data_IF_645972193522
#
_entry.id   IF_645972193522
#
_cell.length_a   1.000
_cell.length_b   1.000
_cell.length_c   1.000
_cell.angle_alpha   90.00
_cell.angle_beta   90.00
_cell.angle_gamma   90.00
#
_symmetry.space_group_name_H-M   'P 1'
#
loop_
_entity.id
_entity.type
_entity.pdbx_description
1 polymer ?
#
# COMPACT_ATOMS: atom_id res chain seq x y z
N UNK A 1 11.86 2.93 14.49
CA UNK A 1 11.60 1.56 13.73
C UNK A 1 12.50 0.51 14.22
N UNK A 2 12.22 -0.83 14.95
CA UNK A 2 13.54 -1.47 15.00
C UNK A 2 14.12 -2.47 13.66
N UNK A 3 14.98 -2.45 14.22
CA UNK A 3 16.37 -2.92 13.22
C UNK A 3 15.70 -3.76 12.28
N UNK A 4 16.34 -4.09 10.95
CA UNK A 4 15.59 -5.00 9.71
C UNK A 4 15.44 -5.83 10.06
N UNK A 5 16.82 -6.54 11.09
CA UNK A 5 16.99 -8.29 10.89
C UNK A 5 16.67 -8.21 12.68
N UNK A 6 16.34 -7.23 13.37
CA UNK A 6 15.18 -7.40 15.06
C UNK A 6 14.34 -8.80 15.44
N UNK A 7 14.30 -8.61 16.24
CA UNK A 7 13.22 -9.69 16.66
C UNK A 7 12.55 -9.22 17.90
N UNK A 8 12.44 -8.02 17.76
CA UNK A 8 10.99 -7.23 18.59
C UNK A 8 9.96 -6.24 16.77
N UNK A 9 8.64 -6.78 17.24
CA UNK A 9 7.59 -6.25 16.39
C UNK A 9 7.98 -5.16 15.74
N UNK A 10 7.70 -5.27 14.43
CA UNK A 10 8.27 -4.10 13.39
C UNK A 10 7.94 -2.90 13.72
N UNK A 11 6.29 -2.90 14.54
CA UNK A 11 5.60 -1.73 15.05
C UNK A 11 4.84 -1.02 13.80
N UNK A 12 4.43 -1.69 13.07
CA UNK A 12 3.40 -1.82 11.48
C UNK A 12 1.98 -1.16 12.39
N UNK A 13 1.55 -0.42 11.74
CA UNK A 13 -0.02 -0.24 11.88
C UNK A 13 -0.97 -0.81 11.00
N UNK A 14 -1.19 -1.96 11.89
CA UNK A 14 -2.66 -2.69 10.35
C UNK A 14 -3.28 -1.93 10.82
N UNK A 15 -4.30 -0.88 11.25
CA UNK A 15 -5.50 -0.65 11.55
C UNK A 15 -5.21 0.50 10.58
N UNK A 16 -4.39 0.94 10.32
CA UNK A 16 -3.55 2.58 9.74
C UNK A 16 -3.49 1.90 8.04
N UNK A 17 -2.78 0.85 8.41
CA UNK A 17 -3.32 0.72 6.65
C UNK A 17 -4.77 0.15 6.25
N UNK A 18 -5.26 -0.86 6.56
CA UNK A 18 -6.52 -1.16 6.52
C UNK A 18 -7.42 0.12 6.54
N UNK A 19 -7.66 0.88 6.82
CA UNK A 19 -8.50 2.24 7.39
C UNK A 19 -7.69 3.11 5.66
N UNK A 20 -6.46 3.20 5.42
CA UNK A 20 -5.63 3.90 4.14
C UNK A 20 -6.45 3.35 2.79
N UNK A 21 -5.77 1.80 2.82
CA UNK A 21 -6.72 0.70 1.85
C UNK A 21 -8.20 1.14 1.60
N UNK A 22 -9.28 1.29 2.83
CA UNK A 22 -10.66 1.64 2.63
C UNK A 22 -11.07 2.73 2.42
N UNK A 23 -10.08 3.49 2.33
CA UNK A 23 -10.47 4.59 1.73
C UNK A 23 -10.05 5.30 0.72
N UNK A 24 -9.01 4.96 -0.07
CA UNK A 24 -8.48 5.12 -1.07
C UNK A 24 -9.70 4.00 -2.48
N UNK A 25 -9.78 2.98 -2.00
CA UNK A 25 -10.68 2.54 -2.63
C UNK A 25 -12.04 2.80 -2.95
N UNK A 26 -12.70 3.42 -1.87
CA UNK A 26 -13.97 4.00 -1.35
C UNK A 26 -13.89 5.30 -2.25
N UNK A 27 -12.77 6.13 -2.29
CA UNK A 27 -12.99 7.54 -3.26
C UNK A 27 -12.27 7.03 -4.71
N UNK A 28 -12.20 6.01 -5.13
CA UNK A 28 -12.14 5.29 -6.52
C UNK A 28 -13.00 5.23 -7.15
N UNK A 29 -13.99 4.16 -6.03
CA UNK A 29 -15.38 4.04 -6.09
C UNK A 29 -16.45 4.92 -6.76
N UNK A 30 -16.11 6.44 -5.85
CA UNK A 30 -17.19 7.40 -5.65
C UNK A 30 -16.81 7.92 -7.25
N UNK A 31 -15.29 8.07 -7.80
CA UNK A 31 -14.93 8.41 -8.87
C UNK A 31 -15.53 8.15 -10.45
N UNK A 32 -15.63 6.65 -10.25
CA UNK A 32 -16.35 5.56 -11.38
C UNK A 32 -17.77 5.62 -11.35
N UNK A 33 -18.28 5.83 -10.18
CA UNK A 33 -19.84 5.78 -9.75
C UNK A 33 -20.19 6.84 -10.71
N UNK A 34 -19.32 8.54 -10.95
CA UNK A 34 -19.55 9.50 -11.41
C UNK A 34 -19.95 9.38 -13.17
N UNK A 35 -19.14 8.43 -13.30
CA UNK A 35 -18.84 8.11 -15.09
C UNK A 35 -20.41 8.69 -15.76
N UNK A 36 -21.00 7.77 -14.96
CA UNK A 36 -22.14 7.94 -16.01
C UNK A 36 -23.13 9.06 -16.22
N UNK A 37 -23.63 9.83 -14.70
CA UNK A 37 -24.17 10.78 -14.98
C UNK A 37 -23.48 11.97 -14.81
N UNK A 38 -22.13 12.00 -15.47
CA UNK A 38 -21.30 13.41 -16.05
C UNK A 38 -21.48 12.82 -17.22
N UNK A 39 -21.50 11.34 -18.28
CA UNK A 39 -21.26 11.74 -19.18
C UNK A 39 -22.78 12.16 -20.12
N UNK A 40 -24.07 11.20 -19.14
CA UNK A 40 -25.30 12.34 -19.52
C UNK A 40 -25.46 13.99 -19.58
N UNK A 41 -24.79 13.99 -18.54
CA UNK A 41 -24.89 15.71 -18.61
C UNK A 41 -24.37 16.28 -19.73
N UNK A 42 -23.17 15.89 -20.25
CA UNK A 42 -22.50 16.46 -21.25
C UNK A 42 -22.77 16.17 -22.04
N UNK A 43 -23.48 14.89 -22.55
CA UNK A 43 -24.66 14.68 -23.91
C UNK A 43 -25.37 15.42 -23.87
N UNK A 44 -26.57 15.71 -22.88
CA UNK A 44 -27.46 16.79 -22.58
C UNK A 44 -27.36 17.99 -23.07
N UNK A 45 -25.59 18.53 -22.64
CA UNK A 45 -25.54 20.32 -22.51
C UNK A 45 -25.32 20.28 -24.56
N UNK A 46 -24.20 19.05 -25.12
CA UNK A 46 -24.03 19.19 -26.02
C UNK A 46 -24.98 19.41 -27.26
N UNK A 47 -26.03 19.09 -26.76
CA UNK A 47 -27.35 19.33 -27.35
C UNK A 47 -27.80 20.83 -27.68
N UNK A 48 -27.91 21.54 -26.93
CA UNK A 48 -27.98 22.74 -26.61
C UNK A 48 -26.91 23.88 -26.92
N UNK A 49 -25.34 23.39 -26.91
CA UNK A 49 -24.51 24.52 -27.13
C UNK A 49 -24.29 24.00 -28.52
N UNK A 50 -23.95 25.45 -28.99
CA UNK A 50 -23.50 25.76 -30.56
C UNK A 50 -22.46 26.49 -30.54
N UNK A 51 -21.50 26.58 -32.02
CA UNK A 51 -20.01 27.26 -31.98
C UNK A 51 -18.96 26.87 -31.24
N UNK A 52 -18.28 27.98 -31.01
CA UNK A 52 -17.02 27.36 -30.45
C UNK A 52 -17.35 27.08 -28.66
N UNK A 53 -17.90 27.40 -28.59
CA UNK A 53 -18.53 27.05 -26.69
C UNK A 53 -19.09 25.50 -26.78
N UNK A 54 -19.34 24.84 -27.46
CA UNK A 54 -19.50 23.68 -27.74
C UNK A 54 -18.23 22.44 -28.15
N UNK A 55 -17.24 23.30 -28.63
CA UNK A 55 -16.14 22.45 -29.28
C UNK A 55 -15.19 22.72 -27.78
N UNK A 56 -15.21 23.95 -26.91
CA UNK A 56 -14.35 24.02 -25.77
C UNK A 56 -15.19 23.38 -24.73
N UNK A 57 -16.19 22.97 -24.28
CA UNK A 57 -17.45 22.38 -23.21
C UNK A 57 -16.94 21.25 -23.36
N UNK A 58 -16.53 19.94 -24.74
CA UNK A 58 -16.28 19.03 -25.14
C UNK A 58 -15.00 18.96 -24.88
N UNK A 59 -14.28 19.42 -25.36
CA UNK A 59 -12.63 19.20 -25.17
C UNK A 59 -12.39 19.37 -22.80
N UNK A 60 -12.85 20.44 -22.52
CA UNK A 60 -12.89 20.50 -21.30
C UNK A 60 -13.85 19.29 -20.18
N UNK A 61 -14.94 18.07 -20.66
CA UNK A 61 -16.01 16.90 -20.72
C UNK A 61 -14.57 16.24 -20.85
N UNK A 62 -13.78 15.83 -21.81
CA UNK A 62 -12.81 14.83 -21.86
C UNK A 62 -11.95 15.17 -21.16
N UNK A 63 -11.44 16.54 -21.04
CA UNK A 63 -10.09 16.47 -20.13
C UNK A 63 -10.14 16.34 -18.40
N UNK A 64 -11.52 16.57 -17.77
CA UNK A 64 -12.29 16.33 -16.81
C UNK A 64 -12.53 14.74 -16.55
N UNK A 65 -13.12 13.79 -17.76
CA UNK A 65 -12.91 12.62 -17.85
C UNK A 65 -11.80 11.66 -17.50
N UNK A 66 -10.53 11.89 -18.35
CA UNK A 66 -9.50 11.75 -18.37
C UNK A 66 -8.66 12.16 -16.90
N UNK A 67 -9.08 12.95 -16.33
CA UNK A 67 -8.52 13.22 -14.90
C UNK A 67 -8.71 12.23 -14.08
N UNK A 68 -10.28 12.51 -14.24
CA UNK A 68 -10.97 11.39 -13.13
C UNK A 68 -10.54 10.00 -13.02
N UNK A 69 -10.22 9.57 -14.41
CA UNK A 69 -10.14 7.89 -14.59
C UNK A 69 -8.28 7.86 -13.92
N UNK A 70 -7.39 8.85 -14.20
CA UNK A 70 -6.11 9.02 -13.67
C UNK A 70 -6.34 9.08 -12.46
N UNK A 71 -6.33 9.59 -11.27
CA UNK A 71 -6.91 9.98 -10.16
C UNK A 71 -7.53 8.51 -9.72
N UNK A 72 -8.70 7.89 -10.19
CA UNK A 72 -9.12 6.73 -9.97
C UNK A 72 -8.08 6.06 -10.14
N UNK A 73 -6.81 5.53 -11.08
CA UNK A 73 -5.88 5.00 -11.24
C UNK A 73 -5.14 4.52 -10.48
N UNK A 74 -4.55 5.83 -9.91
CA UNK A 74 -3.43 6.13 -8.88
C UNK A 74 -3.84 5.69 -7.41
N UNK A 75 -5.51 5.93 -7.21
CA UNK A 75 -5.53 5.29 -5.79
C UNK A 75 -6.06 4.01 -5.85
N UNK A 76 -6.05 3.20 -7.02
CA UNK A 76 -6.37 1.58 -6.84
C UNK A 76 -5.06 1.40 -7.09
N UNK A 77 -3.69 1.60 -7.44
CA UNK A 77 -2.40 1.37 -7.31
C UNK A 77 -2.24 1.70 -5.77
N UNK A 78 -2.42 2.93 -5.41
CA UNK A 78 -2.49 3.10 -3.83
C UNK A 78 -2.99 2.08 -3.00
N UNK A 79 -4.56 1.41 -3.17
CA UNK A 79 -4.43 0.62 -1.89
C UNK A 79 -4.00 -0.86 -2.35
N UNK A 80 -3.39 -1.28 -3.49
CA UNK A 80 -2.56 -2.51 -3.85
C UNK A 80 -1.51 -2.57 -3.11
N UNK A 81 -0.55 -1.36 -2.82
CA UNK A 81 0.40 -1.32 -2.38
C UNK A 81 0.36 -1.59 -1.04
N UNK A 82 -0.22 -0.77 -0.40
CA UNK A 82 -0.83 -0.93 0.80
C UNK A 82 -1.02 -2.27 1.42
N UNK A 83 -2.02 -3.06 0.30
CA UNK A 83 -1.90 -4.63 0.73
C UNK A 83 -0.24 -5.35 0.89
N UNK A 84 0.45 -5.44 -0.66
CA UNK A 84 1.77 -5.50 -0.52
C UNK A 84 2.40 -4.88 0.48
N UNK A 85 2.70 -4.25 1.27
CA UNK A 85 3.45 -3.81 2.76
C UNK A 85 2.70 -4.09 3.91
N UNK A 86 1.14 -4.24 3.94
CA UNK A 86 0.78 -5.24 5.54
C UNK A 86 1.14 -6.28 4.98
N UNK A 87 1.29 -7.21 3.70
CA UNK A 87 1.60 -8.43 3.50
C UNK A 87 2.97 -9.08 4.12
N UNK A 88 3.70 -7.94 3.87
CA UNK A 88 5.64 -8.21 3.81
C UNK A 88 5.31 -7.62 5.67
N UNK A 89 4.77 -6.81 6.34
CA UNK A 89 4.89 -6.20 7.19
C UNK A 89 4.62 -8.03 8.50
N UNK A 90 3.24 -8.46 8.19
CA UNK A 90 2.76 -9.36 8.58
C UNK A 90 3.79 -10.81 8.65
N UNK A 91 4.57 -11.21 6.80
CA UNK A 91 5.39 -11.64 7.35
C UNK A 91 7.06 -11.42 7.78
N UNK A 92 7.32 -10.15 7.92
CA UNK A 92 8.65 -9.86 9.07
C UNK A 92 8.26 -10.07 10.53
N UNK A 93 6.90 -9.58 10.68
CA UNK A 93 6.65 -10.08 12.32
C UNK A 93 6.56 -11.48 12.48
N UNK A 94 6.16 -12.61 11.77
CA UNK A 94 6.62 -13.96 11.81
C UNK A 94 7.82 -14.46 12.25
N UNK A 95 8.34 -13.74 10.91
CA UNK A 95 10.03 -14.17 10.97
C UNK A 95 10.69 -13.76 12.63
N UNK A 96 9.98 -12.93 12.69
CA UNK A 96 10.78 -12.42 14.04
C UNK A 96 10.48 -12.86 15.52
N UNK A 97 8.87 -13.58 15.10
CA UNK A 97 8.06 -14.13 16.36
C UNK A 97 8.96 -15.73 16.44
N UNK A 98 9.16 -16.01 15.29
CA UNK A 98 9.89 -17.28 14.95
C UNK A 98 11.73 -16.85 15.68
N UNK A 99 12.10 -15.99 15.51
CA UNK A 99 13.19 -15.34 16.03
C UNK A 99 13.74 -15.53 17.52
N UNK A 100 12.78 -14.98 18.13
CA UNK A 100 12.17 -15.00 19.50
C UNK A 100 11.97 -16.75 20.28
N UNK A 101 11.71 -17.02 19.41
CA UNK A 101 11.41 -18.54 20.17
C UNK A 101 12.07 -19.26 19.79
N UNK A 102 13.55 -19.48 18.58
CA UNK A 102 14.14 -19.94 18.51
C UNK A 102 15.08 -19.13 19.36
N UNK A 103 15.49 -18.01 19.62
CA UNK A 103 16.78 -17.81 20.77
C UNK A 103 16.28 -18.09 22.19
N UNK A 104 15.04 -17.95 22.83
CA UNK A 104 14.61 -18.59 23.64
C UNK A 104 14.68 -20.11 23.88
N UNK A 105 14.66 -20.78 23.01
CA UNK A 105 15.08 -22.76 22.98
C UNK A 105 16.38 -22.70 23.14
N UNK A 106 17.19 -21.73 22.59
CA UNK A 106 18.89 -21.62 22.45
C UNK A 106 18.82 -21.70 24.14
N UNK A 107 18.85 -20.86 24.76
CA UNK A 107 18.78 -20.01 25.97
C UNK A 107 18.42 -21.35 26.54
N UNK A 108 17.41 -21.96 26.86
CA UNK A 108 16.99 -23.38 27.45
C UNK A 108 17.82 -24.21 27.04
N UNK A 109 18.46 -24.83 26.07
CA UNK A 109 19.49 -25.30 26.10
C UNK A 109 20.70 -24.91 26.70
N UNK A 110 20.78 -23.57 26.81
CA UNK A 110 22.31 -23.75 27.24
C UNK A 110 22.17 -23.41 28.69
N UNK A 111 21.21 -23.09 29.39
CA UNK A 111 20.74 -23.51 31.26
C UNK A 111 20.68 -24.66 31.00
N UNK A 112 20.08 -25.52 30.07
CA UNK A 112 19.96 -27.05 30.12
C UNK A 112 21.59 -27.47 30.53
N UNK A 113 22.38 -27.01 29.45
CA UNK A 113 23.67 -27.66 29.56
C UNK A 113 24.62 -27.09 30.33
N UNK A 114 24.19 -26.08 31.13
CA UNK A 114 24.96 -25.39 32.39
C UNK A 114 24.92 -26.21 33.38
N UNK A 115 23.10 -26.29 34.11
CA UNK A 115 22.43 -26.94 34.85
C UNK A 115 22.98 -28.12 35.01
N UNK A 116 22.84 -28.94 33.68
CA UNK A 116 23.22 -30.30 33.02
C UNK A 116 24.57 -30.55 33.35
N UNK A 117 25.69 -30.34 33.19
CA UNK A 117 26.73 -30.11 33.39
C UNK A 117 27.46 -30.51 34.57
N UNK A 118 26.88 -30.18 35.71
CA UNK A 118 26.91 -30.66 36.72
C UNK A 118 26.82 -31.80 37.18
N UNK A 119 25.49 -32.80 36.36
CA UNK A 119 25.18 -33.64 36.61
C UNK A 119 25.45 -34.97 35.49
N UNK A 120 26.29 -34.84 34.56
CA UNK A 120 26.35 -35.48 33.20
C UNK A 120 27.26 -34.61 31.96
N UNK A 121 28.67 -35.80 32.31
CA UNK A 121 29.57 -35.99 31.20
C UNK A 121 28.97 -37.03 30.14
N UNK A 122 27.97 -37.16 30.33
CA UNK A 122 27.57 -38.67 29.70
C UNK A 122 26.47 -38.15 28.63
N UNK A 123 25.33 -36.54 28.33
CA UNK A 123 24.91 -36.58 27.26
C UNK A 123 24.90 -35.31 25.85
N UNK A 124 26.81 -35.92 25.71
CA UNK A 124 27.52 -34.66 24.87
C UNK A 124 26.91 -35.05 23.37
N UNK A 125 26.18 -36.17 23.03
CA UNK A 125 25.75 -35.72 21.67
C UNK A 125 24.11 -35.84 21.10
N UNK A 126 23.15 -35.33 21.61
CA UNK A 126 21.93 -35.59 21.49
C UNK A 126 20.97 -34.50 21.05
N UNK A 127 21.73 -33.39 20.45
CA UNK A 127 21.08 -31.94 20.38
C UNK A 127 21.17 -31.59 19.08
N UNK A 128 20.12 -32.37 17.82
CA UNK A 128 20.20 -31.65 16.73
C UNK A 128 19.72 -30.16 16.16
N UNK A 129 21.26 -29.58 15.61
CA UNK A 129 20.39 -27.92 15.11
C UNK A 129 19.17 -27.80 14.81
N UNK A 130 18.53 -26.81 15.93
CA UNK A 130 17.55 -26.13 15.68
C UNK A 130 17.30 -25.34 14.84
N UNK A 131 17.05 -25.34 13.66
CA UNK A 131 17.70 -24.69 12.55
C UNK A 131 16.86 -22.98 12.87
N UNK A 132 17.73 -22.37 12.27
CA UNK A 132 17.78 -20.69 12.42
C UNK A 132 16.51 -20.52 11.92
N UNK A 133 15.90 -19.31 12.27
CA UNK A 133 14.69 -18.86 11.18
C UNK A 133 15.12 -18.08 10.04
N UNK A 134 14.52 -17.97 8.82
CA UNK A 134 15.28 -17.39 7.58
C UNK A 134 15.82 -15.82 8.14
N UNK A 135 16.27 -15.23 6.93
CA UNK A 135 16.90 -13.88 7.21
C UNK A 135 15.48 -13.04 6.69
N UNK A 136 15.77 -11.82 7.02
CA UNK A 136 15.03 -11.00 6.72
C UNK A 136 14.40 -10.66 5.37
N UNK A 137 13.95 -10.62 4.74
CA UNK A 137 13.46 -10.00 3.74
C UNK A 137 13.72 -8.28 3.26
N UNK A 138 14.25 -7.85 1.93
CA UNK A 138 14.15 -6.52 1.76
C UNK A 138 12.86 -5.65 1.72
N UNK A 139 12.64 -4.41 2.21
CA UNK A 139 11.27 -3.96 2.60
C UNK A 139 10.86 -3.77 1.44
N UNK A 140 9.85 -3.68 0.94
CA UNK A 140 9.55 -3.45 -0.39
C UNK A 140 9.05 -2.15 -0.99
N UNK A 141 9.97 -1.52 -1.56
CA UNK A 141 9.93 -0.47 -2.01
C UNK A 141 8.69 0.70 -3.26
N UNK A 142 8.23 1.51 -3.31
CA UNK A 142 7.03 1.83 -4.49
C UNK A 142 7.37 2.71 -4.51
N UNK A 143 7.56 3.52 -6.14
CA UNK A 143 7.55 4.71 -7.04
C UNK A 143 6.04 4.91 -7.44
N UNK A 144 5.43 6.28 -6.81
CA UNK A 144 4.46 6.65 -7.82
C UNK A 144 4.71 7.95 -8.58
N UNK A 145 3.84 7.64 -10.34
CA UNK A 145 4.43 8.81 -10.58
C UNK A 145 3.49 10.22 -10.30
N UNK A 146 3.91 11.00 -10.40
CA UNK A 146 2.81 12.51 -10.29
C UNK A 146 1.79 12.63 -11.34
N UNK A 147 0.57 12.13 -10.14
CA UNK A 147 -0.73 12.22 -11.42
C UNK A 147 -0.85 13.73 -11.80
N UNK A 148 -0.81 14.21 -12.89
CA UNK A 148 -1.20 15.32 -13.86
C UNK A 148 -2.22 15.43 -14.06
N UNK A 149 -3.18 16.21 -13.68
CA UNK A 149 -4.12 16.38 -14.59
C UNK A 149 -4.47 17.75 -15.25
N UNK A 150 -4.74 17.52 -16.50
CA UNK A 150 -4.18 18.24 -17.23
C UNK A 150 -6.00 19.64 -16.56
N UNK A 151 -5.27 21.05 -16.96
CA UNK A 151 -6.10 21.90 -16.51
C UNK A 151 -7.48 22.73 -17.70
N UNK A 152 -8.61 22.73 -17.59
CA UNK A 152 -9.65 23.12 -18.45
C UNK A 152 -9.25 24.02 -18.86
N UNK A 153 -9.63 24.42 -20.48
CA UNK A 153 -9.56 25.55 -21.45
C UNK A 153 -10.27 26.81 -20.96
N UNK A 154 -10.19 27.87 -20.43
CA UNK A 154 -10.90 29.10 -20.17
C UNK A 154 -10.95 30.44 -20.93
N UNK A 155 -11.50 30.39 -21.73
CA UNK A 155 -11.61 31.49 -22.83
C UNK A 155 -11.12 32.97 -21.49
N UNK A 156 -10.62 34.14 -21.85
CA UNK A 156 -10.60 35.13 -21.58
C UNK A 156 -12.14 35.50 -21.97
N UNK A 157 -12.40 36.57 -20.26
CA UNK A 157 -13.86 36.94 -20.61
C UNK A 157 -13.54 38.28 -21.69
N UNK A 158 -14.73 38.36 -22.95
CA UNK A 158 -15.28 38.41 -23.79
C UNK A 158 -14.42 40.46 -23.67
N UNK A 159 -13.49 41.27 -23.75
CA UNK A 159 -13.37 42.38 -23.61
C UNK A 159 -14.38 43.12 -24.30
N UNK A 160 -14.98 44.08 -23.39
CA UNK A 160 -15.61 45.18 -24.52
C UNK A 160 -15.00 45.90 -25.41
N UNK A 161 -15.88 45.86 -26.31
CA UNK A 161 -15.09 46.45 -27.38
C UNK A 161 -16.32 47.80 -27.90
#
# INVERSE_FOLDING_TARGET
>A
MSDIGGNEPTGYNYAAADTLKAKASNLQGKLYAQKGSRSSAVWYAMREFRGHYSEIFDRNAEVASEGRREVANALGQLASWVVELKEAAEAEDQRREDARAWAERQRQREDNLLAGAWHEVTTWFGGGDDPQPPPAEDPPNFHSDVVQVQGREIDPPAGNS
#
